data_IF_148842254253
#
_entry.id   IF_148842254253
#
_cell.length_a   1.000
_cell.length_b   1.000
_cell.length_c   1.000
_cell.angle_alpha   90.00
_cell.angle_beta   90.00
_cell.angle_gamma   90.00
#
_symmetry.space_group_name_H-M   'P 1'
#
loop_
_entity.id
_entity.type
_entity.pdbx_description
1 polymer ?
#
# COMPACT_ATOMS: atom_id res chain seq x y z
N UNK A 1 16.30 -10.26 -61.22
CA UNK A 1 15.67 -10.39 -60.37
C UNK A 1 15.77 -9.26 -58.85
N UNK A 2 14.99 -7.92 -59.12
CA UNK A 2 14.68 -7.11 -57.92
C UNK A 2 14.60 -7.25 -56.65
N UNK A 3 15.47 -7.13 -56.00
CA UNK A 3 15.35 -7.19 -54.50
C UNK A 3 14.80 -5.73 -53.59
N UNK A 4 13.98 -5.95 -53.18
CA UNK A 4 13.11 -4.94 -52.67
C UNK A 4 13.37 -4.73 -51.07
N UNK A 5 14.56 -3.78 -50.51
CA UNK A 5 14.73 -3.99 -49.53
C UNK A 5 13.39 -2.95 -48.33
N UNK A 6 12.54 -3.46 -47.60
CA UNK A 6 12.12 -2.60 -46.67
C UNK A 6 12.46 -2.47 -45.51
N UNK A 7 12.97 -1.23 -44.98
CA UNK A 7 13.57 -0.45 -43.87
C UNK A 7 12.27 -0.38 -43.32
N UNK A 8 12.04 -1.06 -42.29
CA UNK A 8 11.31 -1.32 -41.49
C UNK A 8 11.40 -0.14 -40.05
N UNK A 9 11.53 1.38 -39.82
CA UNK A 9 11.74 2.15 -38.81
C UNK A 9 11.07 2.07 -37.93
N UNK A 10 11.20 1.06 -36.76
CA UNK A 10 10.85 1.36 -35.69
C UNK A 10 10.95 2.81 -35.00
N UNK A 11 9.75 3.22 -34.84
CA UNK A 11 9.83 4.38 -34.09
C UNK A 11 9.60 3.80 -32.58
N UNK A 12 10.51 3.16 -31.73
CA UNK A 12 10.03 3.78 -29.90
C UNK A 12 9.61 4.74 -29.69
N UNK A 13 8.22 4.79 -29.07
CA UNK A 13 8.11 5.78 -28.48
C UNK A 13 8.39 5.76 -27.40
N UNK A 14 9.42 7.04 -26.77
CA UNK A 14 9.57 6.69 -25.45
C UNK A 14 8.53 7.35 -24.65
N UNK A 15 7.91 6.94 -23.95
CA UNK A 15 6.53 7.15 -23.02
C UNK A 15 7.58 8.04 -22.03
N UNK A 16 7.65 9.28 -21.99
CA UNK A 16 8.75 10.21 -20.90
C UNK A 16 7.60 10.25 -20.11
N UNK A 17 7.83 8.93 -18.78
CA UNK A 17 7.44 9.49 -17.46
C UNK A 17 7.09 10.59 -17.07
N UNK A 18 6.06 10.97 -16.74
CA UNK A 18 5.81 12.52 -16.19
C UNK A 18 6.60 12.37 -14.96
N UNK A 19 7.31 12.48 -15.10
CA UNK A 19 8.33 13.39 -13.27
C UNK A 19 8.42 14.80 -13.54
N UNK A 20 8.12 15.46 -12.25
CA UNK A 20 7.71 16.83 -12.41
C UNK A 20 8.86 17.57 -12.20
N UNK A 21 10.56 16.80 -12.17
CA UNK A 21 11.41 17.50 -12.21
C UNK A 21 12.11 17.59 -11.08
N UNK A 22 13.54 18.29 -10.55
CA UNK A 22 13.55 18.50 -9.13
C UNK A 22 12.95 19.62 -8.36
N UNK A 23 12.10 18.62 -7.18
CA UNK A 23 11.54 19.83 -5.56
C UNK A 23 12.48 20.27 -4.83
N UNK A 24 12.68 21.43 -4.73
CA UNK A 24 13.25 22.09 -3.32
C UNK A 24 12.51 21.87 -2.42
N UNK A 25 11.26 22.28 -2.30
CA UNK A 25 10.15 21.97 -1.51
C UNK A 25 8.93 21.19 -1.57
N UNK A 26 8.33 20.70 -0.82
CA UNK A 26 7.21 19.94 -0.36
C UNK A 26 5.69 20.72 -0.83
N UNK A 27 5.02 20.04 -1.76
CA UNK A 27 3.63 20.82 -1.97
C UNK A 27 3.05 20.72 -0.71
N UNK A 28 3.05 19.78 -0.23
CA UNK A 28 2.24 19.08 1.06
C UNK A 28 2.34 20.22 1.97
N UNK A 29 3.51 20.20 2.49
CA UNK A 29 4.01 20.94 3.84
C UNK A 29 4.68 22.42 3.82
N UNK A 30 4.72 22.74 1.96
CA UNK A 30 5.88 23.83 2.57
C UNK A 30 6.94 24.06 2.98
N UNK A 31 7.87 22.66 3.04
CA UNK A 31 8.59 22.63 4.08
C UNK A 31 10.56 22.50 2.88
N UNK A 32 11.14 22.92 3.17
CA UNK A 32 12.35 22.63 2.22
C UNK A 32 12.82 21.42 2.23
N UNK A 33 13.28 21.08 1.16
CA UNK A 33 13.55 19.81 0.76
C UNK A 33 15.26 19.35 0.81
N UNK A 34 15.58 18.24 0.68
CA UNK A 34 17.30 18.15 0.25
C UNK A 34 17.68 18.01 -0.59
N UNK A 35 18.75 18.53 -1.42
CA UNK A 35 19.11 18.62 -2.43
C UNK A 35 19.04 17.62 -3.18
N UNK A 36 18.41 17.24 -4.60
CA UNK A 36 18.23 15.84 -5.60
C UNK A 36 17.12 15.76 -5.14
N UNK A 37 15.69 16.55 -4.46
CA UNK A 37 15.07 15.34 -4.59
C UNK A 37 14.29 15.69 -5.63
N UNK A 38 13.36 14.45 -6.12
CA UNK A 38 12.87 14.60 -7.20
C UNK A 38 11.32 14.23 -6.94
N UNK A 39 10.28 14.92 -7.43
CA UNK A 39 8.42 14.82 -7.70
C UNK A 39 8.36 13.50 -8.53
N UNK A 40 7.68 12.59 -8.04
CA UNK A 40 7.39 11.65 -8.45
C UNK A 40 5.71 11.78 -8.99
N UNK A 41 5.37 11.69 -9.98
CA UNK A 41 3.94 12.40 -10.40
C UNK A 41 3.01 11.17 -11.36
N UNK A 42 4.09 10.39 -11.50
CA UNK A 42 3.18 8.91 -12.59
C UNK A 42 2.55 7.96 -11.97
N UNK A 43 1.30 8.25 -11.84
CA UNK A 43 0.44 6.99 -11.17
C UNK A 43 0.25 5.72 -11.16
N UNK A 44 1.48 5.50 -12.24
CA UNK A 44 1.27 3.84 -11.99
C UNK A 44 2.67 3.38 -10.98
N UNK A 45 3.71 4.50 -11.53
CA UNK A 45 4.87 3.90 -10.15
C UNK A 45 4.27 4.31 -8.73
N UNK A 46 3.58 5.27 -8.90
CA UNK A 46 2.83 5.90 -7.04
C UNK A 46 2.46 5.10 -6.77
N UNK A 47 1.55 4.06 -7.33
CA UNK A 47 0.39 3.45 -6.90
C UNK A 47 0.05 2.25 -5.72
N UNK A 48 1.36 1.32 -5.43
CA UNK A 48 1.81 0.39 -4.50
C UNK A 48 2.21 1.56 -3.28
N UNK A 49 2.89 2.07 -3.40
CA UNK A 49 3.29 3.45 -2.43
C UNK A 49 2.17 4.39 -2.02
N UNK A 50 1.28 4.47 -2.69
CA UNK A 50 0.25 5.22 -2.13
C UNK A 50 -1.36 4.00 -1.90
N UNK A 51 -0.95 2.68 -2.19
CA UNK A 51 -1.62 2.17 -1.41
C UNK A 51 -1.11 1.75 -0.13
N UNK A 52 -0.28 1.61 0.19
CA UNK A 52 0.63 1.78 1.78
C UNK A 52 0.64 3.20 2.14
N UNK A 53 0.50 4.21 1.83
CA UNK A 53 -0.16 5.49 2.63
C UNK A 53 -1.40 5.47 2.98
N UNK A 54 -2.23 4.62 2.20
CA UNK A 54 -3.92 4.83 2.67
C UNK A 54 -3.88 3.61 3.32
N UNK A 55 -3.29 2.51 3.86
CA UNK A 55 -3.42 1.42 4.77
C UNK A 55 -2.88 2.18 6.13
N UNK A 56 -1.71 2.55 6.21
CA UNK A 56 -1.32 4.10 7.45
C UNK A 56 -2.48 5.03 7.33
N UNK A 57 -2.88 5.84 6.32
CA UNK A 57 -3.96 6.52 6.72
C UNK A 57 -5.49 5.95 7.62
N UNK A 58 -5.50 4.51 6.93
CA UNK A 58 -6.84 4.01 7.76
C UNK A 58 -6.62 4.05 8.87
N UNK A 59 -5.24 2.91 9.24
CA UNK A 59 -4.40 2.96 10.45
C UNK A 59 -4.33 4.24 11.64
N UNK A 60 -4.85 5.39 11.19
CA UNK A 60 -5.28 6.50 12.14
C UNK A 60 -6.65 6.70 11.67
N UNK A 61 -7.55 6.39 11.66
CA UNK A 61 -9.01 5.67 11.38
C UNK A 61 -9.40 7.34 10.16
N UNK A 62 -8.76 7.64 9.50
CA UNK A 62 -8.94 9.02 8.36
C UNK A 62 -8.71 8.13 6.82
N UNK A 63 -8.49 9.07 5.78
CA UNK A 63 -8.12 7.99 4.59
C UNK A 63 -7.32 9.35 4.03
N UNK A 64 -6.81 9.02 2.84
CA UNK A 64 -5.85 9.98 2.11
C UNK A 64 -6.35 11.12 1.45
N UNK A 65 -6.52 12.30 1.81
CA UNK A 65 -6.99 13.56 1.21
C UNK A 65 -5.79 13.81 0.11
N UNK A 66 -4.97 13.58 -0.11
CA UNK A 66 -3.99 14.15 -1.14
C UNK A 66 -2.19 13.44 -1.00
N UNK A 67 -1.86 13.10 -1.62
CA UNK A 67 -0.47 12.34 -1.07
C UNK A 67 0.98 13.38 -2.35
N UNK A 68 1.83 13.27 -1.82
CA UNK A 68 3.04 13.58 -2.47
C UNK A 68 4.36 12.79 -2.39
N UNK A 69 4.72 12.32 -3.36
CA UNK A 69 6.02 11.29 -3.28
C UNK A 69 7.03 12.09 -3.97
N UNK A 70 8.40 11.49 -3.42
CA UNK A 70 9.68 12.19 -3.39
C UNK A 70 10.79 10.97 -3.62
N UNK A 71 11.83 11.22 -4.30
CA UNK A 71 12.52 10.07 -4.45
C UNK A 71 13.99 11.03 -4.37
N UNK A 72 15.45 10.67 -3.72
CA UNK A 72 16.52 10.84 -3.77
C UNK A 72 16.81 9.50 -4.72
N UNK A 73 17.75 9.79 -5.82
CA UNK A 73 18.52 8.60 -6.23
C UNK A 73 20.06 8.98 -5.78
N UNK A 74 20.05 8.54 -4.75
CA UNK A 74 21.43 8.02 -3.73
C UNK A 74 21.03 7.43 -2.71
N UNK A 75 21.72 6.48 -1.93
CA UNK A 75 21.39 6.04 -0.51
C UNK A 75 22.23 6.77 0.22
N UNK A 76 23.34 7.14 -0.06
CA UNK A 76 24.11 7.92 1.08
C UNK A 76 23.58 9.48 1.83
N UNK A 77 22.42 9.44 0.96
CA UNK A 77 21.33 10.62 1.52
C UNK A 77 20.47 10.75 2.41
N UNK A 78 20.33 9.12 2.89
CA UNK A 78 19.34 9.21 3.30
C UNK A 78 19.18 9.88 4.88
N UNK A 79 20.55 9.69 5.54
CA UNK A 79 20.91 10.50 6.87
C UNK A 79 20.17 12.17 6.90
N UNK A 80 21.29 12.38 6.01
CA UNK A 80 21.05 14.15 5.34
C UNK A 80 19.55 14.49 5.50
N UNK A 81 18.62 13.39 4.76
CA UNK A 81 17.24 13.90 4.45
C UNK A 81 16.46 13.54 5.74
N UNK A 82 17.12 12.57 6.41
CA UNK A 82 16.60 12.42 7.77
C UNK A 82 16.71 13.43 9.29
N UNK A 83 17.73 14.25 9.08
CA UNK A 83 18.17 15.75 9.53
C UNK A 83 17.50 16.69 9.52
N UNK A 84 17.32 17.05 8.00
CA UNK A 84 17.16 17.95 7.57
C UNK A 84 15.64 17.93 7.46
N UNK A 85 14.76 17.51 7.13
CA UNK A 85 13.34 16.90 7.72
C UNK A 85 12.95 17.15 9.24
N UNK A 86 13.68 16.48 10.29
CA UNK A 86 13.50 16.71 11.67
C UNK A 86 13.78 18.13 11.88
N UNK A 87 15.17 18.63 11.27
CA UNK A 87 15.03 20.02 11.60
C UNK A 87 14.16 21.09 10.99
N UNK A 88 13.39 20.65 9.85
CA UNK A 88 12.27 21.26 9.01
C UNK A 88 11.27 21.01 10.31
N UNK A 89 11.14 20.46 10.62
CA UNK A 89 9.24 19.28 11.36
C UNK A 89 9.89 20.55 12.94
N UNK A 90 10.93 20.54 13.34
CA UNK A 90 11.23 21.19 14.26
C UNK A 90 11.07 23.21 14.14
N UNK A 91 11.61 23.39 13.50
CA UNK A 91 11.40 24.96 12.82
C UNK A 91 9.96 25.48 12.92
N UNK A 92 8.70 24.08 12.34
CA UNK A 92 7.94 24.67 12.22
C UNK A 92 6.71 24.20 12.77
N UNK A 93 7.03 23.58 14.15
CA UNK A 93 6.29 23.21 14.97
C UNK A 93 5.46 21.91 14.64
N UNK A 94 6.19 21.15 13.64
CA UNK A 94 5.22 19.98 13.66
C UNK A 94 5.72 18.47 14.75
N UNK A 95 4.36 18.31 15.05
CA UNK A 95 4.22 17.29 16.21
C UNK A 95 5.01 15.82 15.50
N UNK A 96 6.06 14.89 15.79
CA UNK A 96 6.34 14.04 15.14
C UNK A 96 5.95 12.74 15.78
N UNK A 97 5.15 11.99 15.61
CA UNK A 97 5.06 10.44 16.30
C UNK A 97 5.31 9.65 15.26
N UNK A 98 6.70 8.52 15.73
CA UNK A 98 6.99 7.60 14.34
C UNK A 98 5.81 6.23 14.96
N UNK A 99 5.56 5.81 14.06
CA UNK A 99 4.53 4.59 13.73
C UNK A 99 4.75 3.27 13.77
N UNK A 100 5.87 2.79 12.81
CA UNK A 100 6.77 2.10 12.62
C UNK A 100 7.70 1.90 12.21
N UNK A 101 9.06 1.23 12.47
CA UNK A 101 10.14 1.31 11.84
C UNK A 101 10.92 -0.07 11.76
N UNK A 102 11.04 -0.35 10.44
CA UNK A 102 11.74 -1.41 9.59
C UNK A 102 12.98 -1.80 9.31
N UNK A 103 14.06 -1.98 9.63
CA UNK A 103 15.42 -2.47 9.26
C UNK A 103 15.89 -3.88 8.89
N UNK A 104 15.86 -4.07 8.07
CA UNK A 104 16.59 -4.94 7.25
C UNK A 104 18.48 -4.59 6.30
N UNK A 105 19.13 -5.64 6.43
CA UNK A 105 20.25 -6.08 5.96
C UNK A 105 20.81 -5.05 4.30
N UNK A 106 19.34 -5.26 3.49
CA UNK A 106 19.50 -3.92 2.38
C UNK A 106 18.53 -2.72 2.27
N UNK A 107 17.65 -2.74 3.46
CA UNK A 107 16.59 -1.56 3.14
C UNK A 107 16.24 -0.93 4.75
N UNK A 108 15.80 0.14 4.82
CA UNK A 108 15.09 1.00 5.91
C UNK A 108 13.99 1.36 5.45
N UNK A 109 12.61 1.22 6.92
CA UNK A 109 11.65 2.24 6.61
C UNK A 109 11.01 2.40 7.80
N UNK A 110 10.90 3.69 7.88
CA UNK A 110 9.92 4.64 8.63
C UNK A 110 9.14 5.24 8.50
N UNK A 111 7.84 4.91 9.07
CA UNK A 111 6.43 5.11 8.94
C UNK A 111 6.11 6.12 9.96
N UNK A 112 5.52 6.57 9.71
CA UNK A 112 5.16 8.19 11.04
C UNK A 112 4.23 8.59 10.91
N UNK A 113 3.42 9.60 11.58
CA UNK A 113 2.35 10.87 12.27
C UNK A 113 3.16 12.23 12.14
N UNK A 114 2.59 13.21 11.49
CA UNK A 114 2.89 14.80 11.61
C UNK A 114 1.69 15.39 11.96
N UNK A 115 1.92 16.05 12.88
CA UNK A 115 0.68 17.12 13.43
C UNK A 115 0.66 18.39 13.09
N UNK A 116 0.28 19.30 12.33
CA UNK A 116 0.12 20.54 12.25
C UNK A 116 -1.38 21.34 12.62
N UNK A 117 -1.46 21.92 13.75
CA UNK A 117 -2.53 22.51 14.22
C UNK A 117 -3.63 21.60 14.22
N UNK A 118 -4.47 21.68 13.41
CA UNK A 118 -5.50 20.69 13.06
C UNK A 118 -5.50 19.63 11.66
N UNK A 119 -4.22 19.80 11.04
CA UNK A 119 -3.85 18.76 10.10
C UNK A 119 -3.15 18.09 10.52
N UNK A 120 -3.43 16.70 9.83
CA UNK A 120 -2.30 15.28 9.80
C UNK A 120 -2.22 14.82 8.56
N UNK A 121 -0.69 14.27 9.14
CA UNK A 121 -0.14 13.62 7.84
C UNK A 121 0.86 12.45 8.21
N UNK A 122 -0.02 11.38 7.21
CA UNK A 122 0.98 10.13 7.69
C UNK A 122 1.87 9.90 6.63
N UNK A 123 3.26 9.42 6.80
CA UNK A 123 4.16 9.48 5.65
C UNK A 123 5.26 8.35 5.78
N UNK A 124 5.58 8.31 4.89
CA UNK A 124 6.94 7.20 4.84
C UNK A 124 8.20 7.26 4.04
N UNK A 125 9.11 6.89 5.34
CA UNK A 125 10.25 7.09 4.50
C UNK A 125 11.38 5.88 4.38
N UNK A 126 11.39 5.14 3.10
CA UNK A 126 12.25 4.06 2.89
C UNK A 126 13.35 4.35 1.99
N UNK A 127 14.47 3.92 2.51
CA UNK A 127 15.72 3.65 2.10
C UNK A 127 16.16 2.14 1.31
N UNK A 128 16.93 2.36 0.31
CA UNK A 128 17.38 0.88 -0.07
C UNK A 128 19.17 1.02 -0.34
N UNK A 129 19.59 0.40 -1.30
CA UNK A 129 21.03 0.56 -1.46
C UNK A 129 21.38 1.90 -2.97
N UNK A 130 20.30 1.97 -3.68
CA UNK A 130 20.41 2.68 -4.59
C UNK A 130 19.55 3.94 -4.29
N UNK A 131 18.58 4.19 -3.21
CA UNK A 131 17.47 5.53 -3.45
C UNK A 131 17.04 6.00 -1.92
N UNK A 132 16.23 6.82 -1.73
CA UNK A 132 15.72 7.37 -0.82
C UNK A 132 14.42 7.57 -1.36
N UNK A 133 13.45 7.37 -0.42
CA UNK A 133 11.61 7.38 -1.02
C UNK A 133 11.11 7.73 0.36
N UNK A 134 10.49 9.24 0.08
CA UNK A 134 9.58 9.75 1.13
C UNK A 134 8.08 10.08 0.23
N UNK A 135 7.33 9.13 0.83
CA UNK A 135 6.25 9.66 0.63
C UNK A 135 4.99 9.92 1.99
N UNK A 136 4.49 11.45 1.63
CA UNK A 136 3.26 10.92 2.94
C UNK A 136 1.71 12.11 2.11
N UNK A 137 1.18 11.64 2.85
CA UNK A 137 -0.45 11.46 2.66
C UNK A 137 -0.84 12.29 3.81
N UNK A 138 -1.99 13.60 3.06
CA UNK A 138 -2.61 14.22 4.19
C UNK A 138 -3.66 13.49 4.14
N UNK A 139 -3.69 13.39 5.71
CA UNK A 139 -5.56 12.82 6.07
C UNK A 139 -6.79 13.90 6.54
N UNK A 140 -7.76 12.86 5.36
CA UNK A 140 -8.94 14.01 5.33
C UNK A 140 -9.34 14.40 6.84
N UNK A 141 -9.78 15.47 7.15
CA UNK A 141 -10.06 16.36 8.29
C UNK A 141 -11.40 15.55 8.90
N UNK A 142 -11.18 14.91 10.19
CA UNK A 142 -12.42 14.69 11.03
C UNK A 142 -13.13 15.88 10.36
N UNK A 143 -14.69 15.60 10.04
CA UNK A 143 -15.84 15.84 9.92
C UNK A 143 -16.17 17.01 11.23
N UNK A 144 -16.20 18.23 10.71
CA UNK A 144 -16.46 18.89 12.24
C UNK A 144 -17.68 18.19 12.73
N UNK A 145 -17.79 17.96 13.97
CA UNK A 145 -19.43 18.08 14.42
C UNK A 145 -20.44 18.43 14.26
N UNK A 146 -21.33 18.24 13.27
CA UNK A 146 -21.76 19.70 12.93
C UNK A 146 -22.69 20.20 13.97
N UNK A 147 -22.42 21.24 14.20
CA UNK A 147 -23.04 22.02 15.01
C UNK A 147 -24.74 21.84 14.92
N UNK A 148 -25.66 21.01 15.60
CA UNK A 148 -26.89 20.89 15.90
C UNK A 148 -27.55 22.59 15.98
N UNK A 149 -28.47 22.60 15.02
CA UNK A 149 -29.48 23.66 14.68
C UNK A 149 -30.39 22.92 15.59
N UNK A 150 -30.93 23.72 16.68
CA UNK A 150 -32.06 23.31 17.00
C UNK A 150 -32.97 22.81 15.81
N UNK A 151 -33.60 21.79 15.65
CA UNK A 151 -34.28 21.13 14.38
C UNK A 151 -35.98 21.81 14.42
N UNK A 152 -36.07 22.79 13.49
CA UNK A 152 -37.31 22.87 13.53
C UNK A 152 -38.65 21.82 13.52
N UNK A 153 -39.49 21.91 14.02
CA UNK A 153 -40.27 21.02 14.06
C UNK A 153 -40.92 20.74 12.62
N UNK A 154 -40.52 19.39 12.02
CA UNK A 154 -40.45 19.11 10.54
C UNK A 154 -42.20 18.86 10.68
N UNK A 155 -43.07 19.23 9.57
CA UNK A 155 -44.40 18.23 8.99
C UNK A 155 -43.61 17.21 8.57
N UNK A 156 -44.51 16.16 8.06
CA UNK A 156 -44.31 14.96 7.87
C UNK A 156 -44.07 14.68 6.45
N UNK A 157 -43.01 15.22 5.90
CA UNK A 157 -42.37 15.18 4.49
C UNK A 157 -42.50 13.16 4.76
N UNK A 158 -42.60 12.92 2.85
CA UNK A 158 -42.48 11.36 2.92
C UNK A 158 -41.23 11.15 2.32
N UNK A 159 -40.87 10.29 3.01
CA UNK A 159 -39.25 9.74 3.08
C UNK A 159 -39.24 9.40 1.53
N UNK A 160 -38.20 10.07 1.09
CA UNK A 160 -37.61 9.40 0.13
C UNK A 160 -36.48 8.33 0.04
N UNK A 161 -36.87 7.46 -0.93
CA UNK A 161 -36.15 5.64 -0.37
C UNK A 161 -34.70 5.65 -0.28
N UNK A 162 -34.16 5.49 0.92
CA UNK A 162 -32.67 5.59 1.20
C UNK A 162 -31.86 5.05 0.05
N UNK A 163 -30.49 5.01 -0.55
CA UNK A 163 -29.93 4.02 -1.49
C UNK A 163 -29.94 3.15 -0.65
N UNK A 164 -30.48 1.47 -1.56
CA UNK A 164 -30.20 0.63 -1.17
C UNK A 164 -28.99 0.53 -0.84
N UNK A 165 -28.47 -0.63 0.89
CA UNK A 165 -26.88 -0.78 0.97
C UNK A 165 -27.36 -1.90 -0.21
N UNK A 166 -26.21 -2.43 -1.15
CA UNK A 166 -25.95 -3.49 -1.48
C UNK A 166 -25.80 -4.55 -0.54
N UNK A 167 -26.64 -5.56 -0.86
CA UNK A 167 -26.70 -6.52 0.06
C UNK A 167 -25.20 -7.25 0.07
N UNK A 168 -24.50 -7.49 1.04
CA UNK A 168 -22.95 -8.36 1.09
C UNK A 168 -23.39 -9.52 0.33
N UNK A 169 -22.09 -9.35 -0.98
CA UNK A 169 -22.23 -11.03 -1.65
C UNK A 169 -22.26 -11.89 -0.79
N UNK A 170 -22.70 -12.61 -0.99
CA UNK A 170 -22.29 -14.24 0.00
C UNK A 170 -20.95 -14.70 0.41
N UNK A 171 -20.47 -14.59 1.37
CA UNK A 171 -19.25 -15.08 1.51
C UNK A 171 -19.32 -16.46 1.38
N UNK A 172 -18.23 -16.95 0.27
CA UNK A 172 -17.82 -18.20 -0.46
C UNK A 172 -17.14 -19.08 0.25
N UNK A 173 -16.85 -19.68 0.40
CA UNK A 173 -15.33 -20.56 1.09
C UNK A 173 -14.57 -20.91 -0.13
N UNK A 174 -13.38 -20.98 0.23
CA UNK A 174 -12.47 -21.85 -0.72
C UNK A 174 -12.80 -23.22 -0.97
N UNK A 175 -12.74 -23.66 -2.13
CA UNK A 175 -12.70 -25.37 -2.63
C UNK A 175 -11.22 -25.99 -2.12
N UNK A 176 -11.73 -27.10 -1.21
CA UNK A 176 -10.72 -27.52 -1.33
C UNK A 176 -9.91 -28.15 -2.23
N UNK A 177 -8.39 -27.97 -1.88
CA UNK A 177 -7.43 -28.61 -3.36
C UNK A 177 -6.18 -28.32 -2.62
N UNK A 178 -5.44 -28.19 -3.74
CA UNK A 178 -3.78 -27.62 -4.01
C UNK A 178 -3.72 -25.94 -3.90
N UNK A 179 -3.40 -25.10 -3.99
CA UNK A 179 -3.26 -23.78 -3.84
C UNK A 179 -1.33 -23.26 -4.20
N UNK A 180 -1.20 -23.20 -5.72
CA UNK A 180 -0.22 -22.77 -5.97
C UNK A 180 0.09 -21.36 -5.85
N UNK A 181 1.25 -21.00 -4.38
CA UNK A 181 0.97 -19.27 -4.50
C UNK A 181 2.56 -18.58 -5.21
N UNK A 182 2.40 -17.09 -5.47
CA UNK A 182 3.19 -16.35 -5.44
C UNK A 182 2.90 -15.07 -4.89
N UNK A 183 4.11 -14.61 -4.32
CA UNK A 183 4.73 -13.06 -4.01
C UNK A 183 5.10 -12.38 -4.69
N UNK A 184 4.68 -11.14 -5.09
CA UNK A 184 4.85 -9.73 -5.76
C UNK A 184 5.81 -8.92 -4.99
N UNK A 185 6.61 -8.82 -5.41
CA UNK A 185 7.82 -8.16 -4.44
C UNK A 185 8.67 -6.93 -5.32
N UNK A 186 8.03 -5.96 -4.91
CA UNK A 186 8.25 -4.29 -5.43
C UNK A 186 10.30 -4.11 -5.87
N UNK A 187 10.92 -3.98 -6.53
CA UNK A 187 12.37 -3.68 -6.74
C UNK A 187 12.23 -2.60 -7.44
N UNK A 188 12.57 -1.37 -7.03
CA UNK A 188 13.52 -0.31 -7.53
C UNK A 188 14.50 -0.66 -8.38
N UNK A 189 14.35 -0.45 -9.44
CA UNK A 189 15.50 -0.57 -10.55
C UNK A 189 15.71 0.20 -11.96
N UNK A 190 17.03 1.07 -11.08
CA UNK A 190 17.10 2.01 -12.45
C UNK A 190 16.04 3.24 -12.23
N UNK A 191 15.67 3.44 -10.83
CA UNK A 191 14.70 4.52 -10.86
C UNK A 191 13.54 4.70 -11.09
N UNK A 192 13.01 3.19 -11.53
CA UNK A 192 11.43 2.17 -11.40
C UNK A 192 11.54 1.33 -11.05
N UNK A 193 10.22 1.43 -10.20
CA UNK A 193 9.81 0.08 -9.65
C UNK A 193 8.96 -0.73 -10.80
N UNK A 194 9.86 -1.81 -10.19
CA UNK A 194 9.33 -3.09 -11.28
C UNK A 194 9.14 -4.16 -10.01
N UNK A 195 8.05 -5.55 -10.79
CA UNK A 195 7.57 -6.09 -9.84
C UNK A 195 8.27 -7.46 -10.25
N UNK A 196 8.73 -8.13 -9.55
CA UNK A 196 9.41 -9.64 -9.55
C UNK A 196 8.25 -10.74 -9.18
N UNK A 197 8.20 -11.25 -9.86
CA UNK A 197 6.69 -12.62 -9.02
C UNK A 197 7.63 -13.97 -8.57
N UNK A 198 8.33 -14.24 -7.36
CA UNK A 198 8.51 -15.03 -6.89
C UNK A 198 7.36 -16.48 -6.16
N UNK A 199 7.73 -17.60 -6.80
CA UNK A 199 7.04 -18.46 -6.31
C UNK A 199 7.48 -19.05 -4.94
N UNK A 200 6.26 -19.44 -4.50
CA UNK A 200 6.17 -19.53 -2.65
C UNK A 200 6.11 -20.99 -2.31
N UNK A 201 5.69 -21.73 -3.60
CA UNK A 201 5.44 -23.22 -3.34
C UNK A 201 3.61 -23.30 -3.02
N UNK A 202 3.23 -24.21 -2.65
CA UNK A 202 1.76 -24.56 -2.61
C UNK A 202 1.34 -24.67 -0.93
N UNK A 203 0.07 -24.71 -0.82
CA UNK A 203 -0.86 -25.04 0.20
C UNK A 203 -1.85 -26.40 0.05
N UNK A 204 -2.01 -27.15 0.69
CA UNK A 204 -3.02 -27.96 0.21
C UNK A 204 -4.32 -27.56 1.50
N UNK A 205 -5.56 -26.96 0.57
CA UNK A 205 -6.61 -26.65 1.80
C UNK A 205 -7.33 -28.35 1.53
N UNK A 206 -7.39 -28.98 2.91
CA UNK A 206 -8.22 -30.33 2.78
C UNK A 206 -9.58 -30.09 3.22
N UNK A 207 -10.74 -31.02 2.88
CA UNK A 207 -12.11 -31.06 3.52
C UNK A 207 -11.88 -30.70 5.46
N UNK A 208 -13.22 -30.50 5.81
CA UNK A 208 -13.14 -30.20 7.53
C UNK A 208 -12.34 -29.14 7.71
N UNK A 209 -12.09 -28.10 7.43
CA UNK A 209 -11.19 -27.17 7.86
C UNK A 209 -9.76 -27.18 8.02
N UNK A 210 -9.30 -28.33 6.87
CA UNK A 210 -7.61 -27.93 7.56
C UNK A 210 -6.92 -27.77 6.47
N UNK A 211 -5.31 -27.71 6.43
CA UNK A 211 -4.35 -27.14 5.12
C UNK A 211 -3.24 -28.29 5.86
N UNK A 212 -2.35 -28.18 4.74
CA UNK A 212 -0.65 -28.41 4.83
C UNK A 212 -0.07 -27.50 3.95
N UNK A 213 0.88 -27.30 4.55
CA UNK A 213 1.80 -26.37 3.76
C UNK A 213 2.92 -27.15 2.99
N UNK A 214 3.41 -26.55 2.44
CA UNK A 214 4.49 -27.10 1.63
C UNK A 214 5.87 -28.14 1.80
N UNK A 215 6.41 -27.58 3.54
CA UNK A 215 6.58 -28.50 4.36
C UNK A 215 6.53 -28.84 5.13
N UNK A 216 4.77 -29.42 4.93
CA UNK A 216 4.33 -30.91 5.69
C UNK A 216 3.89 -30.46 7.08
N UNK A 217 3.86 -29.07 7.27
CA UNK A 217 2.98 -28.30 8.58
C UNK A 217 1.68 -28.67 8.44
N UNK A 218 1.10 -28.64 9.76
CA UNK A 218 -0.25 -28.28 9.11
C UNK A 218 -1.05 -27.67 10.34
N UNK A 219 -2.21 -27.44 9.49
CA UNK A 219 -2.95 -26.03 10.60
C UNK A 219 -4.42 -25.73 9.80
N UNK A 220 -5.02 -24.94 10.83
CA UNK A 220 -7.01 -24.91 10.26
C UNK A 220 -7.01 -23.42 9.55
N UNK A 221 -8.09 -23.83 8.86
CA UNK A 221 -8.87 -22.21 8.24
C UNK A 221 -10.71 -22.38 8.75
N UNK A 222 -10.63 -21.29 8.59
CA UNK A 222 -12.30 -21.12 9.31
C UNK A 222 -13.01 -19.69 7.82
N UNK A 223 -13.69 -19.67 7.34
CA UNK A 223 -14.34 -18.73 6.64
C UNK A 223 -15.07 -17.73 7.69
N UNK A 224 -14.92 -16.30 8.04
CA UNK A 224 -15.52 -15.49 8.92
C UNK A 224 -17.05 -15.07 8.08
N UNK A 225 -18.05 -15.55 7.83
CA UNK A 225 -19.36 -15.43 7.12
C UNK A 225 -19.55 -13.68 7.29
N UNK A 226 -19.33 -12.83 8.21
CA UNK A 226 -18.92 -11.43 8.59
C UNK A 226 -18.77 -10.78 7.81
N UNK A 227 -17.20 -11.06 7.73
CA UNK A 227 -16.34 -10.08 6.94
C UNK A 227 -15.76 -11.08 5.02
N UNK A 228 -16.37 -12.53 5.38
CA UNK A 228 -15.79 -12.93 4.17
C UNK A 228 -14.50 -13.95 4.22
N UNK A 229 -13.81 -13.29 4.83
CA UNK A 229 -12.01 -13.26 4.98
C UNK A 229 -11.93 -14.89 5.85
N UNK A 230 -11.25 -15.45 5.16
CA UNK A 230 -10.84 -17.01 5.74
C UNK A 230 -9.44 -16.68 6.46
N UNK A 231 -9.71 -17.38 7.70
CA UNK A 231 -8.92 -17.02 8.89
C UNK A 231 -7.67 -18.65 8.45
N UNK A 232 -7.04 -18.26 8.83
CA UNK A 232 -5.65 -19.37 9.34
C UNK A 232 -5.06 -19.50 10.55
N UNK A 233 -4.97 -21.09 11.05
CA UNK A 233 -3.96 -21.05 12.14
C UNK A 233 -3.03 -21.80 12.41
N UNK A 234 -1.94 -22.32 12.90
CA UNK A 234 -0.88 -22.98 13.18
C UNK A 234 -0.09 -23.29 11.83
N UNK A 235 1.55 -23.22 12.13
CA UNK A 235 2.25 -23.93 11.03
C UNK A 235 2.39 -22.75 9.98
N UNK A 236 2.88 -22.64 8.74
CA UNK A 236 3.63 -21.47 8.07
C UNK A 236 2.03 -20.46 7.75
N UNK A 237 1.30 -20.40 8.15
CA UNK A 237 -0.21 -19.14 7.55
C UNK A 237 -0.47 -19.37 9.08
N UNK A 238 0.05 -19.37 10.18
CA UNK A 238 -0.24 -19.24 11.76
C UNK A 238 -0.87 -17.26 11.18
N UNK A 239 -2.16 -17.35 12.05
CA UNK A 239 -2.65 -15.78 11.86
C UNK A 239 -2.83 -15.01 10.78
N UNK A 240 -2.89 -15.74 9.51
CA UNK A 240 -3.07 -15.43 7.76
C UNK A 240 -4.04 -15.29 7.72
N UNK A 241 -4.89 -14.16 6.77
CA UNK A 241 -6.23 -13.98 6.34
C UNK A 241 -6.23 -14.25 4.65
N UNK A 242 -7.41 -14.76 4.65
CA UNK A 242 -7.75 -14.49 2.77
C UNK A 242 -8.83 -14.06 2.35
N UNK A 243 -8.71 -13.50 1.52
CA UNK A 243 -9.92 -12.98 0.69
C UNK A 243 -10.12 -13.74 -0.88
N UNK A 244 -11.08 -14.18 -0.95
CA UNK A 244 -11.76 -14.95 -1.76
C UNK A 244 -11.61 -14.08 -3.30
N UNK A 245 -10.85 -14.13 -4.48
CA UNK A 245 -10.74 -13.70 -5.53
C UNK A 245 -11.73 -14.23 -6.56
N UNK A 246 -11.89 -13.72 -7.35
CA UNK A 246 -12.77 -14.15 -8.73
C UNK A 246 -11.46 -15.09 -9.58
N UNK A 247 -12.57 -16.73 -9.88
CA UNK A 247 -11.50 -17.65 -10.70
C UNK A 247 -11.61 -18.69 -9.47
N UNK A 248 -12.00 -17.84 -8.45
CA UNK A 248 -11.61 -19.20 -7.08
C UNK A 248 -9.77 -19.28 -6.70
N UNK A 249 -9.36 -17.57 -6.69
CA UNK A 249 -8.00 -17.51 -6.26
C UNK A 249 -8.06 -17.16 -4.52
N UNK A 250 -6.55 -16.91 -3.90
CA UNK A 250 -6.89 -16.59 -3.10
C UNK A 250 -5.70 -15.36 -3.14
N UNK A 251 -5.95 -13.93 -2.24
CA UNK A 251 -4.58 -13.18 -1.87
C UNK A 251 -4.93 -13.73 -0.30
N UNK A 252 -3.95 -13.97 -0.10
CA UNK A 252 -3.25 -14.27 1.43
C UNK A 252 -2.57 -13.18 2.19
N UNK A 253 -2.77 -12.32 3.01
CA UNK A 253 -2.04 -11.69 4.14
C UNK A 253 -1.62 -12.56 5.20
N UNK A 254 -0.09 -12.83 5.59
CA UNK A 254 1.00 -13.60 6.17
C UNK A 254 1.25 -12.41 7.12
N UNK A 255 1.23 -12.48 8.28
CA UNK A 255 1.60 -11.34 9.70
C UNK A 255 3.03 -12.35 9.55
N UNK A 256 4.08 -11.56 9.58
CA UNK A 256 5.69 -11.81 9.82
C UNK A 256 5.54 -11.13 10.76
N UNK A 257 7.23 -11.63 11.25
CA UNK A 257 7.97 -10.37 12.78
C UNK A 257 8.73 -9.09 12.01
N UNK A 258 9.02 -9.34 10.50
CA UNK A 258 8.99 -7.96 9.11
C UNK A 258 8.31 -7.59 8.70
N UNK A 259 6.55 -7.54 9.58
CA UNK A 259 5.16 -6.89 8.51
C UNK A 259 4.45 -7.79 8.14
N UNK A 260 3.97 -7.73 6.86
CA UNK A 260 3.26 -8.43 6.84
C UNK A 260 3.36 -8.62 4.74
N UNK A 261 3.12 -10.31 5.00
CA UNK A 261 3.69 -10.85 3.32
C UNK A 261 2.30 -11.48 2.74
N UNK A 262 2.12 -11.04 1.40
CA UNK A 262 1.07 -10.68 0.69
C UNK A 262 1.39 -11.66 -0.70
N UNK A 263 0.12 -12.92 -0.92
CA UNK A 263 0.45 -14.14 -1.54
C UNK A 263 -0.55 -13.87 -2.19
N UNK A 264 -0.77 -14.37 -3.75
CA UNK A 264 -1.77 -14.85 -4.42
C UNK A 264 -1.33 -16.01 -5.36
N UNK A 265 -2.84 -16.57 -4.59
CA UNK A 265 -2.84 -18.79 -5.03
C UNK A 265 -3.85 -18.61 -5.76
N UNK A 266 -3.31 -19.78 -6.38
CA UNK A 266 -4.17 -19.94 -7.82
C UNK A 266 -4.38 -21.64 -7.53
N UNK A 267 -5.70 -22.01 -7.76
CA UNK A 267 -5.93 -23.10 -7.36
C UNK A 267 -5.06 -24.18 -8.37
N UNK A 268 -4.19 -24.94 -8.71
CA UNK A 268 -3.76 -26.13 -9.59
C UNK A 268 -4.41 -27.40 -9.50
#
# INVERSE_FOLDING_TARGET
MKRTVILLSVLLGSAAYAQQGPASSSSLLRIPLTTGAVRVTDAAATREFGQFLNTLAAGQSSGCQSSEYLVWDSSDLAEQVIDNLAAQFKTRGLTYKQLAEEEDDESYSLSFLLTEKSNRYVAVLYGDAESVVLGWCQLKGAPAPAAGKPAPAQAPVKAAPAPAKTAPKAAQAPTPGKYGCAETIPRFLNGSYTYEIETRGYFNLLAGGTYKDVYGGAGRWRLDPATGLTHFSGSGFDRATAELLEGGRLWIVIPTASGERRWTCSRM
#
